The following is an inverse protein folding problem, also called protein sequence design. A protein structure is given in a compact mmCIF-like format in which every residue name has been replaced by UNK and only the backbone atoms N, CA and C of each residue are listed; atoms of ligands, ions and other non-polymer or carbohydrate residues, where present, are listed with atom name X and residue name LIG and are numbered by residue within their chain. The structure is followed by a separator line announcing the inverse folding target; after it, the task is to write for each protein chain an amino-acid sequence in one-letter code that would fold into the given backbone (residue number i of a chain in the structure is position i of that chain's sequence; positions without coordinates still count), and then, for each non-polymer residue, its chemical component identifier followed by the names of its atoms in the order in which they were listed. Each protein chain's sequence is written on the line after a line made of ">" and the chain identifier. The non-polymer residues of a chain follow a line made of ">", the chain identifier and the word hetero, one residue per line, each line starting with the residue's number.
data_IF_392134005098
#
_entry.id   IF_392134005098
#
_cell.length_a   1.000
_cell.length_b   1.000
_cell.length_c   1.000
_cell.angle_alpha   90.00
_cell.angle_beta   90.00
_cell.angle_gamma   90.00
#
_symmetry.space_group_name_H-M   'P 1'
#
loop_
_entity.id
_entity.type
_entity.pdbx_description
1 polymer ?
#
# COMPACT_ATOMS: atom_id res chain seq x y z
N UNK A 1 39.59 82.01 -28.43
CA UNK A 1 38.13 82.37 -28.48
C UNK A 1 37.85 81.40 -29.52
N UNK A 2 36.89 80.62 -29.73
CA UNK A 2 35.64 80.29 -28.70
C UNK A 2 34.44 79.06 -29.23
N UNK A 3 34.83 78.63 -28.22
CA UNK A 3 33.20 77.89 -27.63
C UNK A 3 32.39 77.31 -28.33
N UNK A 4 31.72 75.68 -28.08
CA UNK A 4 31.06 74.90 -28.19
C UNK A 4 30.13 75.08 -29.65
N UNK A 5 29.97 73.44 -29.90
CA UNK A 5 28.82 72.76 -29.66
C UNK A 5 28.35 71.64 -29.96
N UNK A 6 28.57 69.84 -29.10
CA UNK A 6 28.03 69.23 -28.94
C UNK A 6 27.00 68.36 -29.91
N UNK A 7 26.94 66.96 -30.48
CA UNK A 7 25.91 66.08 -30.25
C UNK A 7 26.46 64.54 -31.25
N UNK A 8 26.54 63.71 -30.24
CA UNK A 8 25.85 62.06 -30.69
C UNK A 8 26.09 61.66 -32.50
N UNK A 9 27.17 61.09 -31.93
CA UNK A 9 27.20 59.81 -33.06
C UNK A 9 26.90 58.86 -32.27
N UNK A 10 26.00 57.86 -32.19
CA UNK A 10 25.53 56.65 -31.57
C UNK A 10 26.59 54.70 -32.07
N UNK A 11 27.24 54.53 -31.51
CA UNK A 11 28.16 53.58 -31.48
C UNK A 11 27.26 52.48 -31.04
N UNK A 12 26.15 51.91 -32.18
CA UNK A 12 25.91 50.52 -32.09
C UNK A 12 26.46 48.95 -31.75
N UNK A 13 27.38 49.04 -30.90
CA UNK A 13 28.41 47.58 -31.31
C UNK A 13 26.95 46.02 -31.48
N UNK A 14 26.64 45.93 -32.55
CA UNK A 14 25.95 44.61 -32.73
C UNK A 14 26.71 43.60 -31.93
N UNK A 15 26.27 43.22 -30.74
CA UNK A 15 26.65 41.75 -30.07
C UNK A 15 25.70 40.74 -31.13
N UNK A 16 26.61 39.94 -32.24
CA UNK A 16 25.49 38.63 -33.01
C UNK A 16 25.83 37.61 -31.65
N UNK A 17 25.66 37.59 -30.70
CA UNK A 17 25.63 36.26 -30.09
C UNK A 17 24.96 35.14 -30.81
N UNK A 18 25.60 34.46 -31.24
CA UNK A 18 25.14 33.72 -31.88
C UNK A 18 24.46 32.49 -30.80
N UNK A 19 23.27 32.48 -30.80
CA UNK A 19 22.63 31.29 -30.29
C UNK A 19 22.55 30.04 -30.67
N UNK A 20 23.69 29.06 -29.67
CA UNK A 20 23.68 28.15 -30.49
C UNK A 20 22.53 27.28 -29.87
N UNK A 21 21.66 26.63 -30.43
CA UNK A 21 20.66 25.88 -30.04
C UNK A 21 21.16 24.68 -29.21
N UNK A 22 20.89 25.25 -28.17
CA UNK A 22 21.18 23.95 -26.77
C UNK A 22 20.42 22.77 -27.33
N UNK A 23 21.01 21.79 -27.92
CA UNK A 23 20.47 20.60 -28.26
C UNK A 23 20.01 19.85 -26.83
N UNK A 24 18.83 19.69 -26.39
CA UNK A 24 18.33 19.44 -25.47
C UNK A 24 18.81 17.91 -25.96
N UNK A 25 19.88 17.27 -24.83
CA UNK A 25 19.93 15.94 -24.81
C UNK A 25 18.80 14.77 -24.08
N UNK A 26 18.15 14.46 -25.01
CA UNK A 26 17.56 13.47 -24.87
C UNK A 26 17.84 12.27 -23.79
N UNK A 27 17.42 12.33 -22.48
CA UNK A 27 17.92 11.54 -21.41
C UNK A 27 17.46 10.14 -22.11
N UNK A 28 18.96 9.65 -21.83
CA UNK A 28 18.56 7.81 -22.32
C UNK A 28 17.42 7.44 -21.40
N UNK A 29 16.55 6.27 -22.40
CA UNK A 29 15.40 5.98 -21.68
C UNK A 29 15.69 5.24 -20.38
N UNK A 30 15.13 5.41 -19.32
CA UNK A 30 15.41 4.39 -17.96
C UNK A 30 15.05 2.98 -18.37
N UNK A 31 16.22 2.26 -18.46
CA UNK A 31 16.43 1.16 -18.66
C UNK A 31 15.97 0.06 -17.73
N UNK A 32 15.06 0.76 -16.64
CA UNK A 32 15.30 -0.31 -15.17
C UNK A 32 14.33 0.61 -14.86
N UNK A 33 13.15 -0.31 -14.89
CA UNK A 33 11.67 -0.66 -13.95
C UNK A 33 12.06 -0.19 -12.81
N UNK A 34 11.16 0.68 -11.80
CA UNK A 34 11.66 0.67 -10.12
C UNK A 34 10.44 -0.87 -9.79
N UNK A 35 11.40 -1.31 -8.63
CA UNK A 35 10.71 -2.56 -8.39
C UNK A 35 9.96 -1.79 -6.96
N UNK A 36 8.43 -2.68 -7.10
CA UNK A 36 7.64 -1.72 -5.99
C UNK A 36 7.28 -3.42 -4.92
N UNK A 37 7.75 -3.39 -3.93
CA UNK A 37 7.28 -4.48 -3.60
C UNK A 37 6.44 -3.67 -1.97
N UNK A 38 5.09 -4.79 -1.97
CA UNK A 38 3.71 -5.00 -1.00
C UNK A 38 3.49 -5.12 -0.11
N UNK A 39 3.97 -5.20 1.47
CA UNK A 39 4.03 -6.24 2.13
C UNK A 39 2.80 -5.91 2.89
N UNK A 40 1.78 -6.85 2.85
CA UNK A 40 0.34 -7.06 3.55
C UNK A 40 0.52 -7.21 4.78
N UNK A 41 -0.16 -6.41 5.48
CA UNK A 41 -0.21 -6.75 7.11
C UNK A 41 -1.58 -7.29 7.52
N UNK A 42 -1.71 -7.14 9.18
CA UNK A 42 -3.47 -7.45 9.54
C UNK A 42 -3.60 -6.59 10.10
N UNK A 43 -3.19 -5.38 10.45
CA UNK A 43 -3.42 -4.19 11.20
C UNK A 43 -2.57 -4.48 12.61
N UNK A 44 -2.12 -4.08 13.27
CA UNK A 44 -1.66 -4.76 14.61
C UNK A 44 -1.90 -3.94 15.65
N UNK A 45 -3.06 -2.67 15.92
CA UNK A 45 -4.18 -2.78 16.52
C UNK A 45 -5.15 -2.34 15.73
N UNK A 46 -5.61 -3.70 15.65
CA UNK A 46 -7.49 -3.96 14.74
C UNK A 46 -7.97 -2.75 14.87
N UNK A 47 -8.51 -1.98 13.65
CA UNK A 47 -9.10 -0.74 13.73
C UNK A 47 -10.91 -1.58 13.57
N UNK A 48 -11.13 -0.28 14.24
CA UNK A 48 -12.67 -0.06 13.65
C UNK A 48 -13.18 -0.27 12.68
N UNK A 49 -12.11 -0.11 11.60
CA UNK A 49 -12.59 0.53 9.98
C UNK A 49 -12.75 -1.43 9.22
N UNK A 50 -11.97 -2.05 10.40
CA UNK A 50 -11.50 -3.33 9.34
C UNK A 50 -12.78 -4.25 9.40
N UNK A 51 -12.98 -5.19 8.50
CA UNK A 51 -14.00 -5.82 8.54
C UNK A 51 -13.86 -7.19 9.15
N UNK A 52 -12.61 -7.49 9.09
CA UNK A 52 -12.18 -8.59 10.03
C UNK A 52 -11.14 -8.14 11.42
N UNK A 53 -12.13 -8.34 12.26
CA UNK A 53 -11.19 -8.17 13.48
C UNK A 53 -10.34 -9.52 14.15
N UNK A 54 -9.47 -9.05 14.18
CA UNK A 54 -8.15 -9.92 14.84
C UNK A 54 -7.58 -9.52 15.98
N UNK A 55 -7.41 -10.85 16.64
CA UNK A 55 -6.89 -10.57 18.42
C UNK A 55 -5.79 -10.12 18.28
N UNK A 56 -5.93 -9.16 19.43
CA UNK A 56 -4.84 -7.98 20.05
C UNK A 56 -4.18 -8.66 20.42
N UNK A 57 -2.43 -8.68 19.45
CA UNK A 57 -1.16 -9.09 19.66
C UNK A 57 -0.86 -7.98 20.77
N UNK A 58 -0.12 -8.13 21.73
CA UNK A 58 1.36 -7.26 22.67
C UNK A 58 2.47 -7.34 21.69
N UNK A 59 2.65 -6.64 20.64
CA UNK A 59 3.94 -6.80 20.13
C UNK A 59 4.99 -5.55 20.88
N UNK A 60 4.92 -5.19 22.01
CA UNK A 60 6.12 -4.62 23.13
C UNK A 60 6.74 -5.93 23.49
N UNK A 61 5.84 -6.97 23.87
CA UNK A 61 6.59 -8.22 24.84
C UNK A 61 8.36 -8.26 23.95
N UNK A 62 9.13 -8.49 24.27
CA UNK A 62 10.69 -8.76 23.78
C UNK A 62 10.90 -10.03 22.45
N UNK A 63 9.89 -10.74 22.84
CA UNK A 63 9.64 -12.21 21.87
C UNK A 63 8.96 -11.52 20.33
N UNK A 64 7.93 -10.77 20.41
CA UNK A 64 7.56 -9.70 19.23
C UNK A 64 8.54 -9.23 19.17
N UNK A 65 9.16 -8.09 19.77
CA UNK A 65 10.25 -7.52 19.32
C UNK A 65 11.51 -7.95 18.40
N UNK A 66 11.89 -8.87 19.09
CA UNK A 66 12.99 -10.06 18.26
C UNK A 66 12.16 -10.65 16.78
N UNK A 67 10.70 -10.98 16.81
CA UNK A 67 10.53 -11.28 15.56
C UNK A 67 10.26 -9.98 14.33
N UNK A 68 10.22 -8.69 15.22
CA UNK A 68 9.83 -7.70 14.85
C UNK A 68 11.09 -7.50 13.45
N UNK A 69 12.45 -7.50 14.30
CA UNK A 69 13.60 -7.32 13.74
C UNK A 69 14.17 -8.19 13.26
N UNK A 70 13.74 -9.73 13.28
CA UNK A 70 13.69 -10.72 12.24
C UNK A 70 13.39 -9.81 10.52
N UNK A 71 11.80 -9.90 11.22
CA UNK A 71 11.14 -9.55 10.00
C UNK A 71 11.65 -8.14 9.08
N UNK A 72 11.83 -7.11 9.56
CA UNK A 72 12.57 -6.03 8.98
C UNK A 72 14.18 -6.09 8.53
N UNK A 73 14.88 -7.16 9.37
CA UNK A 73 16.14 -7.33 8.25
C UNK A 73 15.94 -8.27 6.90
N UNK A 74 14.61 -9.10 6.81
CA UNK A 74 14.23 -9.47 6.28
C UNK A 74 14.26 -8.85 5.17
N UNK A 75 13.09 -7.65 5.13
CA UNK A 75 12.75 -6.55 4.12
C UNK A 75 13.55 -5.72 3.75
N UNK A 76 14.55 -5.43 4.70
CA UNK A 76 15.69 -4.56 4.44
C UNK A 76 16.60 -5.40 2.99
N UNK A 77 16.74 -6.22 2.35
CA UNK A 77 17.09 -6.85 1.51
C UNK A 77 16.61 -6.31 0.22
N UNK A 78 15.41 -5.47 0.48
CA UNK A 78 14.88 -4.83 -0.65
C UNK A 78 15.62 -3.44 -1.31
N UNK A 79 16.81 -3.17 -0.13
CA UNK A 79 17.00 -1.93 -0.43
C UNK A 79 16.42 -0.10 -0.94
N UNK A 80 15.23 -0.36 -0.75
CA UNK A 80 14.03 0.14 -1.17
C UNK A 80 14.49 1.61 -0.67
N UNK A 81 14.80 2.20 -1.61
CA UNK A 81 14.68 3.82 -1.70
C UNK A 81 13.78 5.21 -1.07
N UNK A 82 12.71 4.21 -1.11
CA UNK A 82 11.06 5.08 -0.35
C UNK A 82 10.57 3.59 0.43
N UNK A 83 9.92 4.23 1.72
CA UNK A 83 9.13 3.10 2.40
C UNK A 83 7.64 4.08 2.86
N UNK A 84 6.75 3.47 2.05
CA UNK A 84 5.74 3.74 2.01
C UNK A 84 4.29 3.27 3.63
N UNK A 85 3.82 4.17 3.79
CA UNK A 85 2.85 3.38 5.05
C UNK A 85 1.42 4.03 4.84
N UNK A 86 -0.12 2.45 5.39
CA UNK A 86 -1.14 3.42 5.42
C UNK A 86 -1.65 4.44 5.62
N UNK A 87 -1.18 5.82 5.94
CA UNK A 87 -1.57 6.87 6.86
C UNK A 87 -2.01 7.44 5.81
N UNK A 88 -2.70 8.58 5.88
CA UNK A 88 -3.36 9.85 4.81
C UNK A 88 -2.35 10.89 4.90
N UNK A 89 -2.43 10.90 3.44
CA UNK A 89 -1.24 12.23 3.34
C UNK A 89 -1.34 13.44 3.64
N UNK A 90 -2.40 13.77 3.07
CA UNK A 90 -3.09 15.17 3.80
C UNK A 90 -2.98 15.47 5.37
N UNK A 91 -3.61 14.53 6.16
CA UNK A 91 -3.57 14.61 7.82
C UNK A 91 -1.97 14.32 8.75
N UNK A 92 -1.40 12.95 7.96
CA UNK A 92 -0.66 12.34 8.64
C UNK A 92 1.02 13.07 8.20
N UNK A 93 1.24 12.98 7.09
CA UNK A 93 2.61 13.60 6.28
C UNK A 93 3.71 14.00 7.41
N UNK A 94 3.04 15.46 7.89
CA UNK A 94 3.72 16.35 8.58
C UNK A 94 4.04 15.54 10.30
N UNK A 95 2.98 14.65 11.43
CA UNK A 95 3.11 13.86 12.09
C UNK A 95 4.18 12.79 12.35
N UNK A 96 4.05 12.21 10.48
CA UNK A 96 4.87 11.41 10.38
C UNK A 96 6.05 11.57 10.52
N UNK A 97 6.77 12.94 9.53
CA UNK A 97 8.04 13.60 9.46
C UNK A 97 8.63 13.52 10.84
N UNK A 98 7.67 14.79 11.51
CA UNK A 98 8.48 14.87 12.82
C UNK A 98 8.54 13.76 13.72
N UNK A 99 7.65 12.52 14.13
CA UNK A 99 7.64 11.98 14.73
C UNK A 99 8.76 10.22 14.30
N UNK A 100 8.97 10.25 13.01
CA UNK A 100 10.01 9.66 12.47
C UNK A 100 11.50 10.04 12.51
N UNK A 101 11.86 11.77 12.41
CA UNK A 101 12.83 12.06 12.95
C UNK A 101 13.13 12.38 14.33
N UNK A 102 12.69 11.85 15.55
CA UNK A 102 12.95 11.31 16.55
C UNK A 102 13.10 10.57 16.90
N UNK A 103 12.18 9.36 16.60
CA UNK A 103 12.72 7.85 16.63
C UNK A 103 14.22 7.50 16.06
N UNK A 104 14.18 8.31 14.68
CA UNK A 104 15.70 8.00 14.45
C UNK A 104 16.95 8.44 15.33
N UNK A 105 16.61 9.59 16.29
CA UNK A 105 17.26 10.12 17.34
C UNK A 105 17.15 9.07 18.31
N UNK A 106 16.20 8.09 18.58
CA UNK A 106 16.37 7.48 19.75
C UNK A 106 15.79 8.02 20.60
N UNK A 107 14.87 9.76 20.63
CA UNK A 107 14.28 10.14 21.54
C UNK A 107 13.17 10.08 21.48
N UNK A 108 12.22 9.11 20.27
CA UNK A 108 11.41 8.04 21.05
C UNK A 108 11.30 7.02 20.72
N UNK A 109 10.94 6.51 22.41
CA UNK A 109 10.70 4.51 22.70
C UNK A 109 10.15 4.15 21.66
N UNK A 110 9.89 2.98 20.92
CA UNK A 110 9.17 1.71 20.71
C UNK A 110 9.17 1.61 22.01
N UNK A 111 7.74 2.21 22.40
CA UNK A 111 7.13 1.54 23.94
C UNK A 111 6.43 2.59 24.63
N UNK A 112 5.74 3.56 23.87
CA UNK A 112 4.41 4.21 24.59
C UNK A 112 3.48 2.82 23.64
N UNK A 113 1.88 3.30 24.99
CA UNK A 113 0.61 2.25 24.52
C UNK A 113 0.36 2.26 23.39
N UNK A 114 0.62 3.69 22.61
CA UNK A 114 0.02 4.26 21.26
C UNK A 114 0.70 3.25 19.94
N UNK A 115 2.39 3.47 19.98
CA UNK A 115 2.98 3.17 19.10
C UNK A 115 3.60 1.17 19.41
N UNK A 116 3.10 0.77 20.19
CA UNK A 116 3.54 -0.84 20.51
C UNK A 116 2.81 -1.34 19.43
N UNK A 117 1.39 -1.12 19.06
CA UNK A 117 0.54 -2.23 18.55
C UNK A 117 0.52 -1.39 17.02
N UNK A 118 1.47 -0.56 16.77
CA UNK A 118 1.09 0.35 15.28
C UNK A 118 2.25 -0.24 14.18
N UNK A 119 1.66 -1.22 13.28
CA UNK A 119 2.39 -1.60 12.28
C UNK A 119 3.33 -0.18 11.37
N UNK A 120 2.90 1.09 11.55
CA UNK A 120 3.56 2.20 10.42
C UNK A 120 4.97 2.41 11.64
N UNK A 121 5.02 2.55 13.02
CA UNK A 121 5.82 2.24 13.79
C UNK A 121 6.87 0.85 14.00
N UNK A 122 6.16 -0.25 13.81
CA UNK A 122 7.02 -1.26 14.44
C UNK A 122 7.69 -2.25 13.09
N UNK A 123 6.60 -1.88 11.82
CA UNK A 123 7.35 -2.06 10.55
C UNK A 123 7.97 -0.95 9.73
N UNK A 124 7.16 0.30 9.23
CA UNK A 124 7.76 1.34 8.43
C UNK A 124 8.72 2.39 8.95
N UNK A 125 8.60 2.50 10.28
CA UNK A 125 9.81 3.19 10.79
C UNK A 125 11.19 2.70 11.00
N UNK A 126 11.21 1.54 11.56
CA UNK A 126 12.02 0.37 11.81
C UNK A 126 13.03 -0.05 10.02
N UNK A 127 12.13 -0.49 8.92
CA UNK A 127 12.69 -0.42 7.88
C UNK A 127 13.34 0.83 7.28
N UNK A 128 12.72 1.63 7.38
CA UNK A 128 13.42 2.89 6.87
C UNK A 128 14.47 3.46 7.53
N UNK A 129 14.81 3.26 8.86
CA UNK A 129 15.89 3.48 9.63
C UNK A 129 17.05 2.43 9.62
N UNK A 130 16.31 1.14 9.04
CA UNK A 130 17.32 0.01 8.78
C UNK A 130 18.23 0.48 7.37
N UNK A 131 17.05 0.58 6.24
CA UNK A 131 18.06 1.60 5.03
C UNK A 131 18.18 2.58 5.09
N UNK A 132 18.47 3.11 6.63
CA UNK A 132 19.38 4.65 6.28
C UNK A 132 18.49 5.78 5.50
N UNK A 133 17.29 5.77 5.17
CA UNK A 133 16.52 6.66 4.87
C UNK A 133 15.70 7.68 5.80
N UNK A 134 15.92 9.36 5.09
CA UNK A 134 15.63 10.36 6.03
C UNK A 134 14.04 10.49 6.19
N UNK A 135 13.24 10.19 5.22
CA UNK A 135 11.65 10.11 5.43
C UNK A 135 10.81 8.13 5.60
N UNK A 136 9.94 8.64 5.94
CA UNK A 136 8.67 7.99 6.15
C UNK A 136 7.57 8.49 4.78
N UNK A 137 6.87 7.54 3.73
CA UNK A 137 5.87 8.38 3.33
C UNK A 137 4.62 8.13 3.42
N UNK A 138 3.50 8.62 3.66
CA UNK A 138 2.29 8.46 3.59
C UNK A 138 1.37 8.29 2.41
N UNK A 139 1.04 6.86 2.24
CA UNK A 139 0.41 6.48 0.88
C UNK A 139 -1.52 6.32 1.04
N UNK A 140 -1.96 6.14 2.37
CA UNK A 140 -3.22 6.05 2.65
C UNK A 140 -4.27 6.89 1.94
N UNK A 141 -5.31 6.68 1.43
CA UNK A 141 -6.32 7.64 1.03
C UNK A 141 -8.00 7.46 1.69
N UNK A 142 -8.78 8.37 1.99
CA UNK A 142 -9.88 8.22 2.21
C UNK A 142 -10.85 7.46 0.91
N UNK A 143 -12.16 6.09 1.42
CA UNK A 143 -12.84 5.95 1.16
C UNK A 143 -14.15 5.57 1.76
N UNK A 144 -14.98 6.67 0.93
CA UNK A 144 -16.58 6.22 1.44
C UNK A 144 -17.07 4.49 0.40
N UNK A 145 -18.01 4.35 1.63
CA UNK A 145 -18.47 3.07 1.42
C UNK A 145 -19.83 2.95 2.04
N UNK A 146 -20.59 2.96 1.00
CA UNK A 146 -22.02 2.69 0.94
C UNK A 146 -22.59 1.43 1.74
N UNK A 147 -22.19 0.68 2.49
CA UNK A 147 -22.23 -0.44 3.48
C UNK A 147 -24.03 -0.53 3.53
N UNK A 148 -24.47 0.93 4.25
CA UNK A 148 -26.11 0.66 3.97
C UNK A 148 -26.78 0.43 3.03
N UNK A 149 -26.62 0.83 1.84
CA UNK A 149 -27.37 0.95 0.57
C UNK A 149 -27.25 -0.40 0.44
N UNK A 150 -26.04 -1.18 0.58
CA UNK A 150 -25.56 -2.79 -0.02
C UNK A 150 -26.23 -3.45 1.16
N UNK A 151 -26.31 -3.12 2.86
CA UNK A 151 -27.10 -4.02 3.47
C UNK A 151 -28.84 -3.81 3.04
N UNK A 152 -29.35 -2.86 2.86
CA UNK A 152 -30.36 -2.71 2.28
C UNK A 152 -30.96 -3.40 1.19
N UNK A 153 -30.24 -3.65 0.01
CA UNK A 153 -29.97 -4.62 -0.97
C UNK A 153 -30.13 -5.91 -0.92
N UNK A 154 -29.25 -6.32 -0.41
CA UNK A 154 -29.09 -7.55 0.21
C UNK A 154 -30.30 -7.93 1.34
N UNK A 155 -30.83 -6.93 1.82
CA UNK A 155 -32.04 -7.57 2.30
C UNK A 155 -33.22 -7.31 1.76
N UNK A 156 -33.73 -6.41 1.05
CA UNK A 156 -34.60 -6.30 -0.04
C UNK A 156 -34.55 -7.95 -1.07
N UNK A 157 -33.47 -8.56 -1.28
CA UNK A 157 -33.36 -9.45 -2.07
C UNK A 157 -33.20 -10.82 -1.38
N UNK A 158 -32.72 -11.17 0.15
CA UNK A 158 -32.59 -12.27 0.42
C UNK A 158 -31.62 -12.59 0.61
N UNK A 159 -30.77 -12.01 0.10
CA UNK A 159 -28.93 -11.87 0.18
C UNK A 159 -28.03 -11.35 1.27
N UNK A 160 -28.34 -11.40 2.55
CA UNK A 160 -27.64 -11.02 3.72
C UNK A 160 -27.25 -12.28 3.99
N UNK A 161 -27.12 -12.96 3.72
CA UNK A 161 -25.96 -14.58 3.92
C UNK A 161 -24.67 -14.16 2.88
N UNK A 162 -25.06 -13.35 1.93
CA UNK A 162 -23.57 -12.67 1.40
C UNK A 162 -22.76 -11.98 1.69
N UNK A 163 -23.33 -11.16 2.76
CA UNK A 163 -22.65 -10.04 3.42
C UNK A 163 -22.32 -10.66 4.55
N UNK A 164 -23.13 -11.32 5.57
CA UNK A 164 -22.59 -11.91 6.66
C UNK A 164 -21.28 -13.16 7.03
N UNK A 165 -21.09 -13.65 5.52
CA UNK A 165 -20.39 -14.44 5.88
C UNK A 165 -19.48 -14.48 4.25
N UNK A 166 -18.95 -13.52 4.00
CA UNK A 166 -17.83 -13.87 2.74
C UNK A 166 -16.86 -15.18 3.42
N UNK A 167 -16.91 -16.15 2.61
CA UNK A 167 -16.44 -17.77 3.18
C UNK A 167 -17.64 -18.86 3.06
N UNK A 168 -18.92 -18.32 3.47
CA UNK A 168 -19.72 -19.76 3.81
C UNK A 168 -20.60 -19.79 3.70
N UNK A 169 -21.82 -18.69 3.11
CA UNK A 169 -23.16 -18.91 2.68
C UNK A 169 -23.36 -19.65 1.62
N UNK A 170 -24.36 -20.58 1.78
CA UNK A 170 -24.69 -21.40 0.90
C UNK A 170 -25.70 -20.87 -0.22
N UNK A 171 -24.87 -19.95 -1.26
CA UNK A 171 -25.81 -19.18 -2.38
C UNK A 171 -26.18 -20.85 -3.00
N UNK A 172 -27.48 -21.45 -3.62
CA UNK A 172 -27.48 -22.70 -4.17
C UNK A 172 -27.33 -22.59 -5.64
N UNK A 173 -26.93 -21.17 -5.69
CA UNK A 173 -27.21 -21.41 -7.08
C UNK A 173 -25.78 -21.78 -8.05
N UNK A 174 -25.26 -22.05 -9.36
CA UNK A 174 -23.91 -22.37 -9.76
C UNK A 174 -22.92 -21.90 -9.38
N UNK A 175 -23.11 -20.53 -9.22
CA UNK A 175 -21.67 -20.01 -8.93
C UNK A 175 -21.25 -20.15 -7.42
N UNK A 176 -22.68 -19.95 -6.09
CA UNK A 176 -22.19 -20.19 -4.90
C UNK A 176 -21.80 -21.46 -4.83
N UNK A 177 -22.20 -22.70 -5.34
CA UNK A 177 -22.03 -24.11 -5.45
C UNK A 177 -20.10 -23.99 -5.55
N UNK A 178 -19.73 -23.86 -7.16
CA UNK A 178 -18.16 -23.44 -7.69
C UNK A 178 -17.43 -22.88 -6.35
N UNK A 179 -17.67 -21.94 -5.85
CA UNK A 179 -17.38 -20.91 -5.02
C UNK A 179 -17.06 -22.05 -3.88
N UNK A 180 -17.93 -22.47 -3.19
CA UNK A 180 -17.79 -23.46 -1.91
C UNK A 180 -16.68 -24.34 -2.38
N UNK A 181 -17.12 -25.26 -3.38
CA UNK A 181 -15.80 -26.42 -3.72
C UNK A 181 -14.81 -25.58 -3.69
N UNK A 182 -14.28 -23.92 -4.57
CA UNK A 182 -13.16 -23.54 -4.48
C UNK A 182 -12.67 -23.34 -2.87
N UNK A 183 -13.56 -22.66 -1.92
CA UNK A 183 -13.11 -22.33 -0.77
C UNK A 183 -12.69 -23.49 -0.31
N UNK A 184 -13.69 -24.91 -0.11
CA UNK A 184 -13.19 -26.02 0.28
C UNK A 184 -11.97 -26.35 0.30
N UNK A 185 -11.58 -26.88 -1.40
CA UNK A 185 -10.45 -26.83 -1.75
C UNK A 185 -9.34 -25.90 -1.10
N UNK A 186 -9.25 -24.88 -1.55
CA UNK A 186 -8.04 -23.56 -0.57
C UNK A 186 -7.87 -23.98 0.81
N UNK A 187 -8.90 -23.72 1.45
CA UNK A 187 -9.17 -24.30 2.88
C UNK A 187 -8.90 -25.93 3.40
N UNK A 188 -8.67 -26.74 2.49
CA UNK A 188 -8.37 -27.95 2.76
C UNK A 188 -6.39 -28.53 2.71
N UNK A 189 -6.02 -27.32 1.54
CA UNK A 189 -4.77 -27.17 1.30
C UNK A 189 -3.49 -26.14 2.78
N UNK A 190 -4.58 -25.40 3.21
CA UNK A 190 -4.14 -24.50 3.89
C UNK A 190 -4.23 -24.84 5.36
N UNK A 191 -3.22 -25.11 6.50
CA UNK A 191 -3.30 -25.46 7.59
C UNK A 191 -4.25 -24.35 7.99
N UNK A 192 -5.86 -24.74 9.16
CA UNK A 192 -6.01 -23.55 9.66
C UNK A 192 -5.75 -22.46 10.42
N UNK A 193 -5.76 -21.19 9.87
CA UNK A 193 -5.34 -20.26 10.12
C UNK A 193 -5.34 -20.30 12.12
N UNK A 194 -3.86 -20.45 12.61
CA UNK A 194 -4.11 -20.58 13.90
C UNK A 194 -4.25 -19.35 14.60
N UNK A 195 -5.36 -19.30 15.31
CA UNK A 195 -6.15 -17.91 16.21
C UNK A 195 -4.85 -17.51 17.16
N UNK A 196 -3.48 -16.77 16.65
CA UNK A 196 -2.47 -16.23 17.17
C UNK A 196 -1.96 -17.01 18.28
N UNK A 197 -2.15 -17.90 18.82
CA UNK A 197 -1.35 -18.62 19.81
C UNK A 197 -0.18 -19.63 19.82
N UNK A 198 0.87 -18.84 19.54
CA UNK A 198 2.13 -19.51 19.32
C UNK A 198 2.67 -19.49 17.86
N UNK A 199 1.87 -19.01 17.13
CA UNK A 199 2.47 -18.66 15.37
C UNK A 199 3.67 -17.24 15.59
N UNK A 200 4.81 -17.31 15.06
CA UNK A 200 5.63 -16.70 14.86
C UNK A 200 5.18 -15.17 13.94
N UNK A 201 5.47 -14.06 14.06
CA UNK A 201 4.85 -12.70 13.05
C UNK A 201 5.65 -13.33 11.70
N UNK A 202 6.46 -13.79 11.68
CA UNK A 202 6.89 -14.22 10.09
C UNK A 202 6.18 -14.98 9.48
N UNK A 203 5.12 -16.39 10.25
CA UNK A 203 4.65 -17.05 9.50
C UNK A 203 3.74 -16.16 9.12
N UNK A 204 2.86 -15.53 10.09
CA UNK A 204 1.84 -14.59 9.60
C UNK A 204 2.09 -13.88 8.46
N UNK A 205 3.05 -13.44 8.50
CA UNK A 205 3.05 -12.11 7.52
C UNK A 205 3.53 -13.44 6.08
N UNK A 206 4.59 -14.18 5.87
CA UNK A 206 4.22 -15.48 4.98
C UNK A 206 3.46 -15.81 4.53
N UNK A 207 2.03 -15.63 5.20
CA UNK A 207 0.59 -16.62 4.80
C UNK A 207 -0.22 -15.43 4.29
N UNK A 208 -0.31 -14.26 4.85
CA UNK A 208 -0.92 -12.81 4.05
C UNK A 208 -0.33 -12.73 2.96
N UNK A 209 1.01 -12.69 2.54
CA UNK A 209 1.40 -11.93 1.24
C UNK A 209 1.72 -13.51 0.26
N UNK A 210 1.00 -14.16 0.61
CA UNK A 210 0.63 -15.51 -0.84
C UNK A 210 -0.49 -14.86 -1.53
N UNK A 211 -0.24 -15.51 -2.94
CA UNK A 211 -0.91 -15.19 -4.14
C UNK A 211 -2.03 -15.79 -3.98
N UNK A 212 -2.57 -16.78 -2.62
CA UNK A 212 -3.59 -17.30 -2.56
C UNK A 212 -4.19 -16.08 -1.83
N UNK A 213 -3.70 -16.16 -0.31
CA UNK A 213 -4.55 -14.72 0.36
C UNK A 213 -4.75 -13.06 -0.73
N UNK A 214 -3.58 -12.99 -1.49
CA UNK A 214 -4.77 -12.23 -2.50
C UNK A 214 -5.86 -12.11 -3.69
N UNK A 215 -5.69 -13.82 -4.16
CA UNK A 215 -7.06 -13.94 -4.90
C UNK A 215 -7.78 -14.04 -3.62
N UNK A 216 -7.69 -14.91 -2.48
CA UNK A 216 -8.86 -15.10 -1.33
C UNK A 216 -9.72 -13.11 -1.34
N UNK A 217 -8.75 -12.64 -1.23
CA UNK A 217 -8.85 -11.07 -0.95
C UNK A 217 -10.20 -9.93 -2.07
N UNK A 218 -9.75 -10.56 -3.25
CA UNK A 218 -9.97 -10.19 -4.65
C UNK A 218 -11.25 -10.86 -4.38
N UNK A 219 -11.57 -12.10 -4.22
CA UNK A 219 -12.85 -12.90 -4.73
C UNK A 219 -14.21 -12.34 -3.14
N UNK A 220 -13.22 -11.85 -2.40
CA UNK A 220 -14.71 -11.00 -1.76
C UNK A 220 -15.40 -9.77 -1.89
N UNK A 221 -14.58 -9.47 -3.16
CA UNK A 221 -15.11 -8.36 -3.60
C UNK A 221 -16.09 -8.62 -4.78
N UNK A 222 -15.25 -9.30 -6.13
CA UNK A 222 -15.52 -9.70 -7.12
C UNK A 222 -16.71 -10.84 -7.41
N UNK A 223 -16.44 -12.06 -6.51
CA UNK A 223 -17.54 -13.16 -6.60
C UNK A 223 -18.11 -13.27 -5.17
N UNK A 224 -18.31 -12.49 -4.23
CA UNK A 224 -19.39 -12.25 -3.03
C UNK A 224 -19.75 -10.97 -3.48
N UNK A 225 -19.15 -10.01 -2.64
CA UNK A 225 -19.81 -8.04 -2.68
C UNK A 225 -20.62 -8.30 -3.88
N UNK A 226 -20.14 -8.49 -5.09
CA UNK A 226 -20.25 -7.28 -6.39
C UNK A 226 -21.87 -8.60 -7.14
N UNK A 227 -22.18 -10.05 -6.09
CA UNK A 227 -23.50 -10.36 -6.54
C UNK A 227 -24.62 -9.75 -5.87
N UNK A 228 -24.50 -9.06 -4.81
CA UNK A 228 -25.81 -8.18 -3.94
C UNK A 228 -26.74 -7.06 -4.55
N UNK A 229 -27.95 -7.57 -5.00
CA UNK A 229 -28.81 -6.74 -5.83
C UNK A 229 -28.75 -7.69 -7.09
N UNK A 230 -29.74 -6.97 -7.59
CA UNK A 230 -30.55 -7.59 -8.62
C UNK A 230 -31.45 -6.80 -9.97
N UNK A 231 -31.09 -7.27 -10.86
CA UNK A 231 -31.57 -6.40 -12.10
C UNK A 231 -31.13 -5.25 -12.44
N UNK A 232 -31.47 -3.88 -11.87
CA UNK A 232 -30.72 -2.68 -12.05
C UNK A 232 -30.22 -2.40 -10.59
N UNK A 233 -30.48 -3.41 -9.66
CA UNK A 233 -30.42 -2.38 -8.53
C UNK A 233 -28.15 -3.52 -8.39
N UNK A 234 -27.63 -2.29 -8.64
CA UNK A 234 -25.94 -2.60 -8.56
C UNK A 234 -25.07 -2.41 -7.25
N UNK A 235 -26.36 -2.15 -6.06
CA UNK A 235 -25.41 -1.68 -4.61
C UNK A 235 -24.13 -2.76 -4.29
N UNK A 236 -24.26 -3.66 -4.59
CA UNK A 236 -23.02 -4.76 -4.33
C UNK A 236 -21.82 -3.92 -4.98
N UNK A 237 -21.88 -4.09 -6.45
CA UNK A 237 -20.92 -3.73 -7.49
C UNK A 237 -20.31 -2.10 -7.00
N UNK A 238 -21.34 -2.05 -6.91
CA UNK A 238 -21.02 -0.26 -6.61
C UNK A 238 -20.03 -0.24 -5.23
N UNK A 239 -20.69 -0.60 -4.00
CA UNK A 239 -19.42 -1.04 -2.37
C UNK A 239 -18.52 -1.68 -3.09
N UNK A 240 -18.27 -2.42 -3.94
CA UNK A 240 -16.94 -2.65 -4.93
C UNK A 240 -16.15 -2.14 -5.27
N UNK A 241 -16.88 -1.26 -6.06
CA UNK A 241 -16.41 0.07 -6.95
C UNK A 241 -15.68 0.67 -5.99
N UNK A 242 -16.25 1.45 -4.39
CA UNK A 242 -15.85 2.07 -3.90
C UNK A 242 -14.40 1.20 -3.57
N UNK A 243 -14.07 0.20 -3.18
CA UNK A 243 -12.86 -0.09 -2.86
C UNK A 243 -11.80 0.00 -4.11
N UNK A 244 -12.57 -0.21 -5.14
CA UNK A 244 -11.29 0.00 -6.18
C UNK A 244 -11.05 1.51 -6.25
N UNK A 245 -11.91 2.34 -6.14
CA UNK A 245 -11.88 3.80 -6.55
C UNK A 245 -10.58 4.26 -4.88
N UNK A 246 -10.63 3.67 -3.77
CA UNK A 246 -9.64 3.82 -2.80
C UNK A 246 -8.31 3.33 -3.29
N UNK A 247 -8.04 2.17 -3.72
CA UNK A 247 -7.28 1.46 -4.28
C UNK A 247 -6.53 2.63 -4.94
N UNK A 248 -7.18 2.76 -5.59
CA UNK A 248 -6.40 3.92 -6.58
C UNK A 248 -6.04 5.30 -6.57
N UNK A 249 -6.66 5.47 -5.72
CA UNK A 249 -6.08 7.18 -4.65
C UNK A 249 -4.90 6.60 -4.04
N UNK A 250 -4.65 5.61 -3.65
CA UNK A 250 -3.15 4.86 -3.23
C UNK A 250 -2.03 5.12 -3.70
N UNK A 251 -2.72 4.18 -4.80
CA UNK A 251 -1.54 4.52 -6.32
C UNK A 251 -1.20 5.71 -6.81
N UNK A 252 -2.18 6.27 -6.63
CA UNK A 252 -1.96 7.83 -6.60
C UNK A 252 -1.33 8.72 -6.33
N UNK A 253 -0.89 8.45 -5.05
CA UNK A 253 -0.24 8.88 -3.95
C UNK A 253 1.28 8.42 -4.17
N UNK A 254 1.24 6.87 -4.55
CA UNK A 254 2.98 6.63 -4.51
C UNK A 254 3.25 7.50 -5.80
N UNK A 255 2.36 7.61 -6.98
CA UNK A 255 3.13 7.70 -7.81
C UNK A 255 3.59 9.01 -7.95
N UNK A 256 2.40 10.54 -7.14
CA UNK A 256 2.90 11.62 -6.55
C UNK A 256 4.69 11.86 -5.78
N UNK A 257 4.61 10.23 -5.84
CA UNK A 257 5.93 10.49 -4.53
C UNK A 257 7.12 10.12 -4.96
N UNK A 258 6.85 9.04 -5.89
CA UNK A 258 7.91 8.09 -6.43
C UNK A 258 9.12 9.00 -7.56
N UNK A 259 9.85 9.32 -7.35
CA UNK A 259 11.34 10.25 -8.18
C UNK A 259 11.17 8.75 -9.05
N UNK A 260 10.95 9.08 -9.90
CA UNK A 260 11.29 8.09 -11.41
C UNK A 260 12.44 8.06 -12.36
N UNK A 261 13.26 8.97 -11.72
CA UNK A 261 14.95 9.36 -12.26
C UNK A 261 15.37 8.61 -11.25
N UNK A 262 15.12 8.56 -9.99
CA UNK A 262 16.25 8.50 -9.06
C UNK A 262 16.00 6.77 -7.94
N UNK A 263 14.80 6.50 -8.26
CA UNK A 263 14.02 5.37 -7.27
C UNK A 263 14.25 4.10 -8.15
N UNK A 264 15.09 3.28 -7.63
CA UNK A 264 15.24 1.83 -7.91
C UNK A 264 14.60 0.96 -7.21
N UNK A 265 13.77 1.07 -6.03
CA UNK A 265 12.95 0.17 -5.41
C UNK A 265 12.45 1.34 -4.33
N UNK A 266 10.79 0.41 -4.34
CA UNK A 266 10.15 1.13 -3.32
C UNK A 266 9.43 -0.14 -1.92
N UNK A 267 9.04 0.09 -1.34
CA UNK A 267 8.07 -0.67 -0.01
C UNK A 267 6.88 -0.42 0.05
N UNK A 268 6.00 -0.48 -0.19
CA UNK A 268 4.61 0.31 0.55
C UNK A 268 3.93 -1.20 1.87
N UNK A 269 3.99 -0.70 3.24
CA UNK A 269 3.34 -1.21 4.07
C UNK A 269 1.85 -0.96 4.12
N UNK A 270 0.85 -2.22 4.19
CA UNK A 270 -0.74 -2.03 3.58
C UNK A 270 -1.31 -2.95 4.19
N UNK A 271 -2.49 -3.04 4.78
CA UNK A 271 -3.37 -4.43 5.26
C UNK A 271 -3.13 -5.08 3.99
N UNK A 272 -3.17 -6.27 4.10
CA UNK A 272 -3.08 -7.48 3.30
C UNK A 272 -4.65 -7.22 2.29
N UNK A 273 -5.52 -6.77 2.61
CA UNK A 273 -6.70 -6.46 1.67
C UNK A 273 -6.69 -5.34 0.59
N UNK A 274 -5.42 -4.55 0.89
CA UNK A 274 -5.07 -3.70 -0.38
C UNK A 274 -4.24 -4.92 -1.44
N UNK A 275 -3.16 -5.50 -1.21
CA UNK A 275 -2.12 -5.79 -2.01
C UNK A 275 -2.91 -6.39 -3.11
N UNK A 276 -3.50 -6.94 -4.02
CA UNK A 276 -4.36 -7.89 -5.29
C UNK A 276 -4.93 -6.89 -5.88
N UNK A 277 -5.27 -5.77 -5.28
CA UNK A 277 -5.81 -4.54 -6.60
C UNK A 277 -4.25 -3.45 -7.12
N UNK A 278 -4.08 -3.26 -5.67
CA UNK A 278 -2.32 -2.42 -6.27
C UNK A 278 -1.38 -3.53 -6.77
N UNK A 279 -1.28 -4.40 -6.73
CA UNK A 279 -0.34 -5.33 -7.50
C UNK A 279 -0.50 -5.34 -8.95
N UNK A 280 -2.17 -5.69 -9.07
CA UNK A 280 -2.89 -5.61 -10.85
C UNK A 280 -2.88 -4.22 -11.05
N UNK A 281 -3.05 -3.47 -10.54
CA UNK A 281 -2.67 -1.69 -11.52
C UNK A 281 -1.38 -1.16 -11.41
N UNK A 282 -0.43 -1.90 -10.73
CA UNK A 282 1.59 -1.72 -10.74
C UNK A 282 1.75 -2.73 -11.76
N UNK A 283 1.55 -3.72 -11.94
CA UNK A 283 1.99 -4.51 -13.16
C UNK A 283 1.52 -4.02 -14.65
N UNK A 284 0.45 -3.10 -14.87
CA UNK A 284 0.21 -2.27 -16.30
C UNK A 284 1.01 -1.13 -15.64
N UNK A 285 1.12 -0.31 -15.23
CA UNK A 285 2.25 0.74 -15.16
C UNK A 285 3.87 0.54 -15.89
N UNK A 286 4.10 0.77 -17.45
CA UNK A 286 5.29 0.51 -18.06
C UNK A 286 6.76 0.80 -17.11
N UNK A 287 6.70 1.79 -16.05
CA UNK A 287 7.89 2.69 -15.15
C UNK A 287 8.03 1.07 -14.05
N UNK A 288 7.32 0.29 -13.74
CA UNK A 288 6.74 -0.80 -12.15
C UNK A 288 7.11 -2.01 -12.63
N UNK A 289 8.20 -2.45 -11.83
CA UNK A 289 8.26 -4.12 -11.31
C UNK A 289 7.32 -4.19 -10.35
N UNK A 290 6.63 -4.92 -10.15
CA UNK A 290 5.90 -5.49 -8.82
C UNK A 290 7.13 -6.73 -8.16
N UNK A 291 8.00 -6.65 -7.26
CA UNK A 291 8.48 -7.67 -6.82
C UNK A 291 7.79 -8.32 -5.98
N UNK A 292 7.94 -9.61 -5.79
CA UNK A 292 7.29 -10.46 -4.58
C UNK A 292 7.77 -10.43 -3.50
N UNK A 293 7.22 -10.09 -2.43
CA UNK A 293 8.12 -10.62 -1.11
C UNK A 293 8.35 -11.42 -0.27
N UNK A 294 7.49 -12.90 -0.87
CA UNK A 294 7.61 -13.83 0.46
C UNK A 294 8.91 -14.40 -0.11
N UNK A 295 9.81 -14.38 -1.58
CA UNK A 295 11.19 -14.76 -1.33
C UNK A 295 11.77 -14.57 -0.23
N UNK A 296 11.86 -12.77 0.27
CA UNK A 296 12.79 -12.34 1.06
C UNK A 296 11.90 -12.97 2.37
N UNK A 297 11.19 -13.11 2.50
CA UNK A 297 10.63 -13.28 3.85
C UNK A 297 11.23 -15.00 4.22
N UNK A 298 11.04 -16.00 3.15
CA UNK A 298 11.61 -17.24 3.28
C UNK A 298 12.76 -17.15 3.17
N UNK A 299 13.62 -16.35 2.97
CA UNK A 299 15.38 -16.46 2.62
C UNK A 299 15.84 -17.08 4.38
N UNK A 300 17.43 -17.74 4.26
CA UNK A 300 17.47 -17.88 5.80
C UNK A 300 18.54 -16.48 5.89
#
# INVERSE_FOLDING_TARGET
>A
MSLATYFRSLLALGLLAAARPAVAQTAAPLNTKIKVYLVGTFHFNASDSDVIKGTKVDMSTPDKQRELDELVSKLQKTQADKVFVEWKQEYRQRFVDSTYALYRKGQREVGNQRDNNNEVVQVGYRLSKKLNRPKVYCADADGVFDYEAAQASAKQHGQEAILKGGFEAPVSDSMGLLIKARTKAISARQAPAPKYSGESLLTHFKRMNTEASDRGNMDSYLLYLNRVGSGTDYAGADLGGDYFKRNVRIYTNLLRAVDVQHDKSIVLIIGQGHLSLLKSILRYNSLFEVAEVLPLLESK
#
